data_IF_963478386407
#
_entry.id   IF_963478386407
#
_cell.length_a   1.000
_cell.length_b   1.000
_cell.length_c   1.000
_cell.angle_alpha   90.00
_cell.angle_beta   90.00
_cell.angle_gamma   90.00
#
_symmetry.space_group_name_H-M   'P 1'
#
loop_
_entity.id
_entity.type
_entity.pdbx_description
1 polymer ?
#
# COMPACT_ATOMS: atom_id res chain seq x y z
N UNK A 1 -2.24 12.95 -11.82
CA UNK A 1 -1.88 11.87 -12.29
C UNK A 1 -2.40 10.40 -12.48
N UNK A 2 -3.09 9.98 -13.47
CA UNK A 2 -3.82 8.23 -13.17
C UNK A 2 -2.80 7.63 -13.50
N UNK A 3 -3.42 6.50 -12.84
CA UNK A 3 -2.31 5.37 -12.70
C UNK A 3 -2.50 4.86 -14.36
N UNK A 4 -1.37 4.42 -14.72
CA UNK A 4 -0.99 3.79 -16.06
C UNK A 4 -2.53 2.83 -16.49
N UNK A 5 -2.46 1.44 -15.53
CA UNK A 5 -3.68 0.79 -15.88
C UNK A 5 -4.58 1.28 -15.91
N UNK A 6 -4.97 2.22 -14.99
CA UNK A 6 -6.56 3.28 -15.00
C UNK A 6 -6.57 4.03 -16.67
N UNK A 7 -5.63 4.27 -17.25
CA UNK A 7 -5.34 5.02 -18.30
C UNK A 7 -5.60 4.56 -19.60
N UNK A 8 -5.25 3.35 -19.35
CA UNK A 8 -5.36 2.22 -20.53
C UNK A 8 -6.31 1.58 -20.63
N UNK A 9 -7.35 1.25 -19.10
CA UNK A 9 -8.64 0.90 -19.62
C UNK A 9 -9.66 2.04 -19.72
N UNK A 10 -9.59 3.01 -19.03
CA UNK A 10 -10.68 4.16 -19.58
C UNK A 10 -10.17 4.30 -21.05
N UNK A 11 -8.94 4.37 -21.84
CA UNK A 11 -8.86 4.26 -23.52
C UNK A 11 -9.62 3.25 -23.88
N UNK A 12 -9.33 1.77 -23.65
CA UNK A 12 -9.99 0.76 -23.92
C UNK A 12 -11.27 0.91 -23.85
N UNK A 13 -11.95 1.32 -22.85
CA UNK A 13 -13.61 1.58 -22.84
C UNK A 13 -14.46 2.51 -23.51
N UNK A 14 -13.68 3.70 -24.05
CA UNK A 14 -13.89 4.44 -24.57
C UNK A 14 -13.91 3.89 -26.55
N UNK A 15 -12.99 3.18 -26.36
CA UNK A 15 -12.93 2.33 -28.22
C UNK A 15 -14.21 1.64 -27.84
N UNK A 16 -14.40 0.55 -26.84
CA UNK A 16 -15.49 -0.10 -27.09
C UNK A 16 -17.01 0.77 -26.46
N UNK A 17 -17.08 1.61 -26.66
CA UNK A 17 -18.16 2.69 -26.49
C UNK A 17 -18.80 2.06 -25.03
N UNK A 18 -18.20 1.72 -24.19
CA UNK A 18 -18.44 0.94 -22.87
C UNK A 18 -18.39 1.96 -21.51
N UNK A 19 -18.91 1.62 -20.48
CA UNK A 19 -18.78 2.57 -18.77
C UNK A 19 -17.33 1.77 -18.39
N UNK A 20 -16.47 3.01 -18.02
CA UNK A 20 -15.81 1.93 -17.15
C UNK A 20 -16.17 1.09 -15.62
N UNK A 21 -15.38 -0.27 -15.67
CA UNK A 21 -16.33 -1.12 -15.31
C UNK A 21 -15.00 -1.50 -14.23
N UNK A 22 -13.72 -1.38 -14.51
CA UNK A 22 -12.72 -1.58 -13.62
C UNK A 22 -12.12 -0.14 -12.59
N UNK A 23 -12.26 0.03 -11.39
CA UNK A 23 -12.19 0.66 -10.49
C UNK A 23 -11.39 0.65 -9.38
N UNK A 24 -10.71 -1.28 -9.08
CA UNK A 24 -9.54 -0.93 -8.37
C UNK A 24 -8.62 -2.06 -8.98
N UNK A 25 -7.71 -2.01 -8.26
CA UNK A 25 -6.53 -3.08 -9.30
C UNK A 25 -7.05 -4.02 -8.87
N UNK A 26 -7.59 -4.78 -7.68
CA UNK A 26 -8.15 -6.22 -7.65
C UNK A 26 -8.78 -6.74 -8.81
N UNK A 27 -9.89 -5.49 -9.41
CA UNK A 27 -10.33 -6.27 -10.46
C UNK A 27 -9.41 -6.56 -11.96
N UNK A 28 -8.39 -5.68 -11.64
CA UNK A 28 -7.20 -6.33 -12.64
C UNK A 28 -6.69 -7.21 -12.60
N UNK A 29 -6.02 -7.70 -11.15
CA UNK A 29 -5.73 -8.98 -10.80
C UNK A 29 -6.56 -10.01 -11.04
N UNK A 30 -8.30 -10.50 -11.19
CA UNK A 30 -9.15 -10.68 -11.49
C UNK A 30 -9.07 -11.35 -12.69
N UNK A 31 -9.25 -10.23 -13.24
CA UNK A 31 -9.15 -9.97 -15.23
C UNK A 31 -8.10 -10.53 -15.50
N UNK A 32 -6.39 -10.98 -14.92
CA UNK A 32 -5.04 -11.75 -15.53
C UNK A 32 -5.45 -12.63 -14.92
N UNK A 33 -5.85 -13.07 -13.73
CA UNK A 33 -6.20 -14.50 -13.29
C UNK A 33 -7.06 -15.63 -13.99
N UNK A 34 -8.11 -14.88 -14.66
CA UNK A 34 -9.03 -15.28 -15.31
C UNK A 34 -8.62 -15.55 -16.92
N UNK A 35 -7.70 -14.78 -17.57
CA UNK A 35 -6.92 -14.38 -18.88
C UNK A 35 -5.80 -16.17 -18.74
N UNK A 36 -4.99 -16.06 -17.05
CA UNK A 36 -3.73 -16.75 -17.38
C UNK A 36 -3.50 -16.95 -16.09
N UNK A 37 -4.42 -18.28 -15.92
CA UNK A 37 -4.54 -18.91 -14.87
C UNK A 37 -3.11 -19.30 -13.95
N UNK A 38 -2.21 -19.80 -14.83
CA UNK A 38 -0.89 -19.74 -14.42
C UNK A 38 -0.35 -18.45 -12.75
N UNK A 39 -0.91 -17.54 -13.48
CA UNK A 39 -0.65 -16.33 -12.46
C UNK A 39 -1.73 -16.14 -11.37
N UNK A 40 -2.22 -16.76 -10.85
CA UNK A 40 -3.16 -17.30 -9.91
C UNK A 40 -2.52 -16.85 -8.59
N UNK A 41 -1.36 -17.30 -8.23
CA UNK A 41 -0.20 -16.94 -7.04
C UNK A 41 -0.47 -15.42 -6.99
N UNK A 42 -0.53 -14.37 -7.42
CA UNK A 42 -0.13 -12.88 -7.57
C UNK A 42 -1.65 -12.67 -6.15
N UNK A 43 -2.67 -13.54 -6.28
CA UNK A 43 -3.32 -13.15 -5.06
C UNK A 43 -2.98 -13.59 -3.77
N UNK A 44 -2.37 -14.80 -3.48
CA UNK A 44 -1.24 -15.00 -2.00
C UNK A 44 -0.36 -14.03 -1.89
N UNK A 45 0.07 -13.02 -2.76
CA UNK A 45 1.16 -11.68 -2.62
C UNK A 45 0.89 -11.22 -1.35
N UNK A 46 -0.62 -10.80 -1.65
CA UNK A 46 -1.45 -9.46 -0.49
C UNK A 46 -2.76 -9.87 -0.98
N UNK A 47 -3.67 -9.77 0.21
CA UNK A 47 -4.94 -9.19 0.51
C UNK A 47 -5.13 -7.97 -0.41
N UNK A 48 -6.20 -8.33 -0.43
CA UNK A 48 -7.37 -7.22 -1.17
C UNK A 48 -7.52 -5.37 -0.46
N UNK A 49 -7.40 -5.01 -1.28
CA UNK A 49 -7.52 -3.19 -0.79
C UNK A 49 -8.69 -2.98 0.13
N UNK A 50 -9.81 -4.30 0.39
CA UNK A 50 -10.65 -3.68 1.25
C UNK A 50 -10.11 -4.51 2.70
N UNK A 51 -9.63 -5.03 3.08
CA UNK A 51 -8.71 -5.60 4.36
C UNK A 51 -8.54 -4.43 5.45
N UNK A 52 -8.73 -4.65 6.15
CA UNK A 52 -9.23 -4.33 7.30
C UNK A 52 -9.33 -5.07 8.68
N UNK A 53 -7.91 -4.66 9.72
CA UNK A 53 -7.85 -5.09 11.13
C UNK A 53 -8.12 -4.31 11.91
N UNK A 54 -9.25 -4.86 12.66
CA UNK A 54 -10.32 -3.74 13.72
C UNK A 54 -11.08 -2.95 12.76
N UNK A 55 -11.29 -2.80 11.87
CA UNK A 55 -12.21 -1.42 10.66
C UNK A 55 -10.58 -0.30 10.49
N UNK A 56 -9.89 -0.68 10.89
CA UNK A 56 -8.20 0.21 9.95
C UNK A 56 -7.39 -0.67 9.09
N UNK A 57 -7.16 0.24 8.08
CA UNK A 57 -6.27 -0.06 7.30
C UNK A 57 -4.78 -0.21 7.93
N UNK A 58 -4.06 -0.78 7.25
CA UNK A 58 -2.74 -0.97 7.78
C UNK A 58 -1.74 -0.03 7.53
N UNK A 59 -1.08 0.73 8.59
CA UNK A 59 -0.44 1.69 8.57
C UNK A 59 0.67 1.63 7.28
N UNK A 60 1.23 3.02 6.78
CA UNK A 60 2.83 2.62 5.95
C UNK A 60 3.43 3.62 6.57
N UNK A 61 3.12 4.59 7.48
CA UNK A 61 4.05 4.81 8.27
C UNK A 61 4.59 4.71 9.71
N UNK A 62 6.12 4.19 10.48
CA UNK A 62 5.85 4.31 11.06
C UNK A 62 5.47 5.34 12.86
N UNK A 63 4.92 4.15 13.66
CA UNK A 63 4.19 5.41 14.75
C UNK A 63 5.50 6.84 15.04
N UNK A 64 5.99 7.23 14.91
CA UNK A 64 7.19 7.76 15.22
C UNK A 64 7.59 9.09 13.86
N UNK A 65 6.81 8.98 12.73
CA UNK A 65 7.28 10.05 11.84
C UNK A 65 6.54 11.70 12.68
N UNK A 66 7.43 12.03 13.61
CA UNK A 66 6.63 13.57 14.04
C UNK A 66 7.20 14.53 13.63
N UNK A 67 7.65 14.67 11.94
CA UNK A 67 7.84 15.79 11.40
C UNK A 67 7.42 16.34 10.13
N UNK A 68 5.82 15.99 10.03
CA UNK A 68 5.52 16.19 8.53
C UNK A 68 4.60 17.50 8.55
N UNK A 69 4.14 18.26 9.82
CA UNK A 69 3.61 19.45 9.88
C UNK A 69 4.86 20.49 9.79
N UNK A 70 6.06 20.23 10.62
CA UNK A 70 7.17 21.31 10.86
C UNK A 70 7.61 21.51 9.21
N UNK A 71 7.79 20.20 8.23
CA UNK A 71 8.20 20.58 6.83
C UNK A 71 7.61 21.38 6.11
N UNK A 72 6.37 21.77 6.33
CA UNK A 72 5.40 23.05 5.15
C UNK A 72 5.25 24.03 6.19
N UNK A 73 5.28 24.33 7.54
CA UNK A 73 5.04 25.26 8.64
C UNK A 73 5.20 26.63 7.94
N UNK A 74 6.44 26.93 7.40
CA UNK A 74 6.82 27.75 6.30
C UNK A 74 5.51 28.79 5.19
N UNK A 75 4.85 27.43 4.90
CA UNK A 75 3.96 28.29 4.01
C UNK A 75 2.63 27.92 5.06
N UNK A 76 2.38 27.16 5.30
CA UNK A 76 1.32 27.30 6.30
C UNK A 76 1.29 25.94 7.51
N UNK A 77 1.21 26.17 8.63
CA UNK A 77 0.65 25.66 9.88
C UNK A 77 -0.24 24.42 10.06
N UNK A 78 -1.18 24.72 8.72
CA UNK A 78 -2.42 23.49 8.89
C UNK A 78 -1.56 22.73 7.83
N UNK A 79 -1.84 21.46 8.31
CA UNK A 79 -1.70 19.92 8.06
C UNK A 79 -2.72 19.40 6.98
N UNK A 80 -1.79 19.50 5.79
CA UNK A 80 -2.97 18.72 4.49
C UNK A 80 -3.32 17.72 4.68
N UNK A 81 -4.71 17.14 3.97
CA UNK A 81 -5.07 15.55 4.85
C UNK A 81 -4.35 14.83 3.98
N UNK A 82 -3.89 13.72 4.11
CA UNK A 82 -3.25 12.57 3.65
C UNK A 82 -3.88 12.29 2.26
N UNK A 83 -3.41 11.53 1.15
CA UNK A 83 -3.78 10.86 0.04
C UNK A 83 -4.25 9.58 0.61
N UNK A 84 -5.92 9.80 0.33
CA UNK A 84 -6.51 7.83 0.60
C UNK A 84 -5.76 7.04 -0.91
N UNK A 85 -5.11 6.29 -0.25
CA UNK A 85 -5.08 5.04 -0.85
C UNK A 85 -6.13 4.42 -0.93
N UNK A 86 -7.22 3.72 -1.97
CA UNK A 86 -8.06 3.24 -2.68
C UNK A 86 -8.00 1.52 -2.95
N UNK A 87 -6.60 1.23 -4.16
CA UNK A 87 -6.11 -0.02 -3.97
C UNK A 87 -5.29 -0.82 -3.46
N UNK A 88 -5.24 -0.38 -2.54
CA UNK A 88 -4.52 -1.42 -1.32
C UNK A 88 -4.94 -1.23 -0.03
N UNK A 89 -4.83 -2.19 0.87
CA UNK A 89 -4.98 -2.40 2.06
C UNK A 89 -4.72 -1.39 3.22
N UNK A 90 -3.32 -0.56 2.45
CA UNK A 90 -2.55 0.07 3.29
C UNK A 90 -3.02 1.90 3.48
N UNK A 91 -2.57 2.64 4.50
CA UNK A 91 -2.56 3.77 4.51
C UNK A 91 -1.62 4.47 4.39
N UNK A 92 -1.05 5.83 3.47
CA UNK A 92 -0.56 6.87 3.86
C UNK A 92 -0.40 7.51 5.02
N UNK A 93 -0.14 6.98 5.77
CA UNK A 93 -0.48 7.35 7.32
C UNK A 93 -0.10 7.08 8.19
N UNK A 94 0.03 7.28 9.54
CA UNK A 94 0.29 6.78 10.85
C UNK A 94 -0.79 6.21 11.58
N UNK A 95 -1.41 6.69 11.10
CA UNK A 95 -3.21 5.90 11.91
C UNK A 95 -3.48 5.00 11.22
N UNK A 96 -3.74 4.09 12.00
CA UNK A 96 -4.08 2.77 11.17
C UNK A 96 -3.66 1.26 12.24
N UNK A 97 -3.60 0.38 11.79
CA UNK A 97 -2.92 -0.92 12.63
C UNK A 97 -1.73 -0.95 12.33
N UNK A 98 -0.85 -0.85 13.35
CA UNK A 98 0.27 -0.72 13.74
C UNK A 98 0.82 -1.96 14.92
N UNK A 99 0.68 -3.10 14.61
CA UNK A 99 1.15 -4.39 15.82
C UNK A 99 2.15 -4.90 14.90
N UNK A 100 3.33 -4.28 15.76
CA UNK A 100 4.76 -4.71 15.35
C UNK A 100 5.39 -6.22 15.30
N UNK A 101 4.79 -6.63 16.43
CA UNK A 101 4.47 -8.37 16.61
C UNK A 101 3.72 -9.12 15.91
N UNK A 102 2.87 -8.72 14.92
CA UNK A 102 1.63 -9.23 13.51
C UNK A 102 2.53 -9.83 12.93
N UNK A 103 2.48 -11.20 12.39
CA UNK A 103 3.44 -11.95 11.41
C UNK A 103 3.01 -11.75 10.33
N UNK A 104 3.35 -10.61 9.56
CA UNK A 104 3.08 -10.19 8.20
C UNK A 104 4.30 -9.83 7.15
N UNK A 105 3.86 -10.64 6.39
CA UNK A 105 5.11 -10.52 4.71
C UNK A 105 5.36 -9.37 3.97
N UNK A 106 4.34 -8.41 4.23
CA UNK A 106 4.00 -7.33 3.84
C UNK A 106 4.22 -6.20 4.52
N UNK A 107 5.84 -5.73 4.79
CA UNK A 107 6.71 -4.49 5.41
C UNK A 107 6.35 -3.24 3.82
N UNK A 108 5.83 -2.39 4.85
CA UNK A 108 5.19 -1.02 3.90
C UNK A 108 6.89 -0.72 3.73
N UNK A 109 7.21 -0.09 2.43
CA UNK A 109 9.01 0.42 2.64
C UNK A 109 8.82 2.20 2.61
N UNK A 110 9.07 2.24 3.56
CA UNK A 110 9.44 3.13 4.48
C UNK A 110 10.81 4.15 3.81
N UNK A 111 11.05 5.00 2.99
CA UNK A 111 12.11 5.98 2.73
C UNK A 111 12.08 6.56 4.13
N UNK A 112 12.51 6.19 4.85
CA UNK A 112 13.05 6.80 6.21
C UNK A 112 13.57 6.03 7.01
N UNK A 113 14.70 5.81 7.49
CA UNK A 113 15.39 5.51 8.78
C UNK A 113 15.76 3.88 8.77
N UNK A 114 16.80 3.69 8.01
CA UNK A 114 17.70 2.72 9.43
C UNK A 114 17.24 1.06 8.98
N UNK A 115 17.65 0.23 7.90
CA UNK A 115 18.03 -0.94 8.48
C UNK A 115 18.63 -1.19 9.85
N UNK A 116 18.54 -1.57 11.02
CA UNK A 116 19.12 -2.70 11.35
C UNK A 116 18.99 -4.06 11.16
N UNK A 117 20.08 -4.75 11.03
CA UNK A 117 19.46 -6.15 11.30
C UNK A 117 19.89 -6.82 12.80
N UNK A 118 19.09 -7.40 12.92
CA UNK A 118 18.85 -8.34 14.47
C UNK A 118 20.32 -8.57 14.49
N UNK A 119 20.58 -8.12 15.88
CA UNK A 119 22.14 -8.55 16.87
C UNK A 119 21.29 -9.60 17.09
N UNK A 120 22.22 -10.58 16.77
CA UNK A 120 22.24 -12.16 17.21
C UNK A 120 22.47 -13.25 16.49
N UNK A 121 23.77 -12.99 16.35
CA UNK A 121 24.63 -14.79 15.98
C UNK A 121 25.43 -14.50 17.12
N UNK A 122 25.68 -15.24 18.07
CA UNK A 122 26.12 -15.84 18.95
C UNK A 122 27.74 -16.11 18.64
N UNK A 123 28.84 -15.28 19.72
CA UNK A 123 30.45 -15.58 19.43
C UNK A 123 30.62 -17.79 20.19
N UNK A 124 30.50 -18.59 19.32
CA UNK A 124 31.34 -20.04 19.75
C UNK A 124 32.62 -19.27 19.94
N UNK A 125 33.15 -19.44 21.78
CA UNK A 125 34.55 -19.28 22.07
C UNK A 125 35.28 -20.60 21.63
N UNK A 126 36.36 -20.60 21.03
CA UNK A 126 37.53 -21.39 21.04
C UNK A 126 38.80 -20.85 22.07
#
# INVERSE_FOLDING_TARGET
MLESWRWLHSLHSTLENRQVDWTQLDHVIDAAVAALPQLAGIKDAAPDASFRIRGQKLAREPHRYSGRTAMRANISVHEPRQPQDKDTMFAFSMEGNNQPDAPRSQIPICLGSRLELPAGMEQVPG
#
